data_IF_981036792037
#
_entry.id   IF_981036792037
#
_cell.length_a   1.000
_cell.length_b   1.000
_cell.length_c   1.000
_cell.angle_alpha   90.00
_cell.angle_beta   90.00
_cell.angle_gamma   90.00
#
_symmetry.space_group_name_H-M   'P 1'
#
loop_
_entity.id
_entity.type
_entity.pdbx_description
1 polymer ?
#
# COMPACT_ATOMS: atom_id res chain seq x y z
N UNK A 1 -22.68 -1.69 25.44
CA UNK A 1 -20.95 -1.31 25.15
C UNK A 1 -20.28 -2.22 24.46
N UNK A 2 -20.44 -3.46 24.87
CA UNK A 2 -19.52 -4.62 24.39
C UNK A 2 -19.60 -4.83 23.04
N UNK A 3 -20.82 -4.78 22.62
CA UNK A 3 -20.63 -4.95 20.94
C UNK A 3 -19.86 -3.93 19.88
N UNK A 4 -20.04 -2.33 20.73
CA UNK A 4 -19.51 -1.10 20.00
C UNK A 4 -17.92 -1.48 20.46
N UNK A 5 -17.53 -2.05 21.29
CA UNK A 5 -16.10 -2.17 21.48
C UNK A 5 -15.58 -3.00 20.78
N UNK A 6 -16.16 -4.01 20.34
CA UNK A 6 -16.27 -5.54 19.57
C UNK A 6 -15.66 -4.57 17.71
N UNK A 7 -16.70 -3.89 17.34
CA UNK A 7 -17.07 -3.22 15.98
C UNK A 7 -15.66 -2.10 15.97
N UNK A 8 -15.52 -1.80 17.08
CA UNK A 8 -14.35 -0.38 16.87
C UNK A 8 -13.14 -1.35 16.68
N UNK A 9 -13.01 -2.05 17.53
CA UNK A 9 -11.84 -3.21 17.57
C UNK A 9 -11.27 -4.07 15.89
N UNK A 10 -12.43 -4.60 15.16
CA UNK A 10 -12.59 -4.60 13.79
C UNK A 10 -12.09 -3.52 13.17
N UNK A 11 -12.73 -2.68 12.93
CA UNK A 11 -12.51 -1.83 12.16
C UNK A 11 -11.12 -1.56 12.27
N UNK A 12 -10.34 -1.07 13.50
CA UNK A 12 -8.95 -0.56 13.83
C UNK A 12 -8.17 -1.77 13.25
N UNK A 13 -8.37 -2.93 13.80
CA UNK A 13 -7.72 -4.24 13.30
C UNK A 13 -7.55 -4.38 11.69
N UNK A 14 -8.18 -3.93 10.87
CA UNK A 14 -8.39 -3.79 9.53
C UNK A 14 -7.47 -2.64 8.73
N UNK A 15 -7.93 -1.64 9.33
CA UNK A 15 -7.26 -0.37 9.55
C UNK A 15 -5.14 -0.45 9.60
N UNK A 16 -5.05 -1.25 10.62
CA UNK A 16 -3.60 -1.50 11.07
C UNK A 16 -3.10 -2.41 9.59
N UNK A 17 -3.75 -3.48 9.42
CA UNK A 17 -3.42 -4.15 8.41
C UNK A 17 -3.27 -3.92 7.22
N UNK A 18 -4.15 -2.52 6.59
CA UNK A 18 -3.43 -2.00 5.30
C UNK A 18 -2.31 -1.14 5.52
N UNK A 19 -2.58 -0.17 6.44
CA UNK A 19 -0.70 0.50 6.79
C UNK A 19 -0.26 -0.10 6.49
N UNK A 20 -0.20 -1.35 7.26
CA UNK A 20 1.53 -2.35 7.81
C UNK A 20 1.48 -3.04 6.44
N UNK A 21 0.56 -3.74 5.47
CA UNK A 21 0.89 -3.62 4.19
C UNK A 21 1.43 -2.78 3.13
N UNK A 22 0.81 -1.46 3.17
CA UNK A 22 1.30 -0.07 2.73
C UNK A 22 2.81 -0.08 2.94
N UNK A 23 2.87 -0.11 3.94
CA UNK A 23 4.23 -0.03 4.67
C UNK A 23 5.50 -0.74 4.01
N UNK A 24 4.86 -2.18 4.34
CA UNK A 24 5.88 -3.37 3.79
C UNK A 24 5.91 -3.42 2.12
N UNK A 25 4.92 -3.30 1.51
CA UNK A 25 5.04 -2.42 0.22
C UNK A 25 6.14 -1.38 0.00
N UNK A 26 5.97 -0.27 0.03
CA UNK A 26 6.76 0.44 -0.13
C UNK A 26 8.33 0.45 0.42
N UNK A 27 8.83 -0.28 1.25
CA UNK A 27 9.77 -0.34 1.60
C UNK A 27 10.57 -1.98 0.77
N UNK A 28 9.41 -2.96 0.31
CA UNK A 28 9.97 -3.68 -0.83
C UNK A 28 10.46 -2.95 -2.25
N UNK A 29 10.40 -1.54 -1.89
CA UNK A 29 10.59 -1.04 -2.92
C UNK A 29 8.88 -0.77 -4.19
N UNK A 30 7.94 -1.41 -3.68
CA UNK A 30 6.50 -1.23 -4.79
C UNK A 30 6.19 -0.08 -4.00
N UNK A 31 6.87 0.89 -4.06
CA UNK A 31 6.35 2.46 -3.92
C UNK A 31 5.89 3.46 -5.01
N UNK A 32 5.80 2.61 -6.32
CA UNK A 32 5.13 2.90 -7.21
C UNK A 32 3.68 2.82 -7.93
N UNK A 33 3.35 3.19 -8.88
CA UNK A 33 2.05 3.06 -9.51
C UNK A 33 1.77 1.38 -8.96
N UNK A 34 0.78 1.10 -8.81
CA UNK A 34 0.11 -0.57 -8.54
C UNK A 34 0.18 -1.58 -9.83
N UNK A 35 0.33 -0.73 -11.10
CA UNK A 35 1.14 -1.53 -12.40
C UNK A 35 2.59 -1.52 -12.49
N UNK A 36 2.97 -2.64 -12.10
CA UNK A 36 4.43 -2.78 -12.57
C UNK A 36 5.08 -2.10 -13.48
N UNK A 37 6.12 -1.99 -12.95
CA UNK A 37 7.44 -1.05 -13.93
C UNK A 37 7.30 -1.48 -15.62
N UNK A 38 6.80 -2.61 -15.94
CA UNK A 38 6.72 -2.96 -17.27
C UNK A 38 5.29 -2.06 -18.35
N UNK A 39 4.48 -2.09 -17.66
CA UNK A 39 3.02 -1.08 -18.15
C UNK A 39 2.72 -0.16 -17.15
N UNK A 40 3.80 0.90 -16.85
CA UNK A 40 3.96 2.32 -16.03
C UNK A 40 3.98 3.13 -17.26
N UNK A 41 2.64 3.94 -17.49
CA UNK A 41 2.69 4.95 -18.56
C UNK A 41 4.25 5.93 -18.20
N UNK A 42 4.43 5.91 -17.12
CA UNK A 42 6.29 6.99 -16.69
C UNK A 42 7.33 6.01 -16.44
N UNK A 43 6.89 4.90 -17.22
CA UNK A 43 8.29 4.14 -17.67
C UNK A 43 9.36 5.03 -18.59
N UNK A 44 8.94 5.70 -19.48
CA UNK A 44 10.05 6.11 -20.00
C UNK A 44 10.63 7.69 -19.48
N UNK A 45 10.47 8.32 -18.57
CA UNK A 45 11.00 9.43 -17.24
C UNK A 45 12.27 8.73 -16.40
N UNK A 46 11.21 7.20 -15.59
CA UNK A 46 11.78 6.91 -14.72
C UNK A 46 13.62 5.96 -15.25
N UNK A 47 13.30 5.23 -16.28
CA UNK A 47 14.58 4.88 -17.23
C UNK A 47 15.06 5.74 -18.46
N UNK A 48 15.02 6.97 -17.90
CA UNK A 48 15.84 7.70 -18.60
C UNK A 48 16.97 7.46 -18.42
N UNK A 49 17.80 6.76 -19.56
CA UNK A 49 19.50 6.79 -19.07
C UNK A 49 20.11 7.56 -20.24
N UNK A 50 20.46 9.05 -19.36
CA UNK A 50 21.31 9.85 -20.05
C UNK A 50 21.96 10.42 -19.04
#
# INVERSE_FOLDING_TARGET
>A
MVATVLIAGIIFALMVLVIVKQVKKAKNGESGCGCGCSNCSSSSVCHSKK
#
